data_IF_565546076141
#
_entry.id   IF_565546076141
#
_cell.length_a   1.000
_cell.length_b   1.000
_cell.length_c   1.000
_cell.angle_alpha   90.00
_cell.angle_beta   90.00
_cell.angle_gamma   90.00
#
_symmetry.space_group_name_H-M   'P 1'
#
loop_
_entity.id
_entity.type
_entity.pdbx_description
1 polymer ?
#
# COMPACT_ATOMS: atom_id res chain seq x y z
N UNK A 1 -8.57 -79.74 -57.24
CA UNK A 1 -7.99 -78.60 -56.68
C UNK A 1 -7.01 -78.81 -55.95
N UNK A 2 -5.64 -78.47 -56.25
CA UNK A 2 -4.51 -78.53 -55.28
C UNK A 2 -4.17 -77.72 -53.51
N UNK A 3 -3.82 -78.72 -53.01
CA UNK A 3 -3.56 -78.36 -51.69
C UNK A 3 -2.13 -77.70 -51.73
N UNK A 4 -2.54 -76.40 -51.38
CA UNK A 4 -0.83 -75.15 -51.01
C UNK A 4 0.00 -76.03 -49.61
N UNK A 5 1.09 -76.31 -49.64
CA UNK A 5 1.91 -76.68 -48.67
C UNK A 5 2.20 -75.46 -47.34
N UNK A 6 1.86 -76.08 -46.34
CA UNK A 6 2.00 -75.05 -45.59
C UNK A 6 3.69 -75.41 -44.79
N UNK A 7 4.06 -74.32 -44.77
CA UNK A 7 5.79 -74.37 -45.04
C UNK A 7 6.15 -73.89 -43.25
N UNK A 8 6.64 -74.89 -42.56
CA UNK A 8 6.44 -75.01 -41.11
C UNK A 8 7.72 -74.32 -40.86
N UNK A 9 7.67 -72.76 -39.95
CA UNK A 9 8.56 -72.30 -39.50
C UNK A 9 9.35 -72.45 -38.55
N UNK A 10 10.30 -72.35 -38.57
CA UNK A 10 11.48 -73.31 -37.52
C UNK A 10 11.17 -72.23 -36.18
N UNK A 11 10.67 -73.15 -35.25
CA UNK A 11 10.69 -72.50 -33.70
C UNK A 11 12.18 -72.46 -33.42
N UNK A 12 12.28 -70.63 -33.19
CA UNK A 12 13.44 -69.93 -32.72
C UNK A 12 13.36 -70.69 -31.46
N UNK A 13 14.47 -71.83 -31.01
CA UNK A 13 14.38 -72.27 -29.14
C UNK A 13 15.13 -70.58 -28.66
N UNK A 14 14.17 -69.51 -28.34
CA UNK A 14 14.63 -68.52 -27.42
C UNK A 14 15.12 -69.49 -26.30
N UNK A 15 16.47 -69.45 -25.86
CA UNK A 15 16.90 -69.96 -24.22
C UNK A 15 16.85 -68.86 -23.48
N UNK A 16 15.92 -68.75 -22.87
CA UNK A 16 15.94 -67.32 -21.84
C UNK A 16 16.71 -67.25 -21.08
N UNK A 17 18.32 -66.99 -21.21
CA UNK A 17 18.76 -66.64 -19.92
C UNK A 17 18.11 -65.67 -18.95
N UNK A 18 18.46 -67.10 -17.76
CA UNK A 18 17.65 -67.05 -16.32
C UNK A 18 18.83 -65.86 -16.12
N UNK A 19 19.19 -64.52 -15.95
CA UNK A 19 20.20 -63.74 -15.16
C UNK A 19 19.93 -63.78 -13.72
N UNK A 20 20.73 -64.85 -13.00
CA UNK A 20 20.28 -64.76 -11.82
C UNK A 20 21.19 -63.19 -11.13
N UNK A 21 19.99 -62.00 -11.27
CA UNK A 21 20.31 -61.37 -10.31
C UNK A 21 19.97 -61.73 -9.01
N UNK A 22 21.54 -61.38 -8.16
CA UNK A 22 22.03 -61.84 -7.16
C UNK A 22 20.21 -61.04 -5.98
N UNK A 23 19.55 -60.88 -5.97
CA UNK A 23 18.59 -60.19 -5.00
C UNK A 23 18.83 -60.40 -3.53
N UNK A 24 19.60 -59.49 -3.29
CA UNK A 24 19.54 -59.71 -1.71
C UNK A 24 18.81 -58.92 -1.47
N UNK A 25 17.96 -59.97 -0.30
CA UNK A 25 16.75 -59.72 0.33
C UNK A 25 17.54 -58.49 1.76
N UNK A 26 16.60 -57.55 1.44
CA UNK A 26 16.89 -56.53 2.60
C UNK A 26 16.50 -57.08 4.03
N UNK A 27 17.88 -56.59 4.71
CA UNK A 27 17.87 -56.79 5.93
C UNK A 27 16.42 -56.05 7.08
N UNK A 28 15.83 -56.33 7.64
CA UNK A 28 14.80 -55.96 8.87
C UNK A 28 15.19 -54.46 9.28
N UNK A 29 16.41 -54.72 9.45
CA UNK A 29 17.29 -53.50 10.14
C UNK A 29 17.21 -52.49 9.41
N UNK A 30 17.79 -52.43 7.98
CA UNK A 30 18.06 -51.75 6.96
C UNK A 30 16.58 -50.95 6.38
N UNK A 31 15.68 -51.76 6.53
CA UNK A 31 14.15 -51.04 6.71
C UNK A 31 14.04 -50.20 7.44
N UNK A 32 13.88 -50.45 8.96
CA UNK A 32 13.65 -49.96 9.90
C UNK A 32 14.87 -48.31 9.95
N UNK A 33 15.93 -48.39 9.84
CA UNK A 33 16.88 -47.51 9.24
C UNK A 33 16.28 -46.19 8.21
N UNK A 34 16.13 -47.01 6.93
CA UNK A 34 15.74 -46.33 5.30
C UNK A 34 14.46 -45.33 6.38
N UNK A 35 13.55 -45.85 7.06
CA UNK A 35 12.52 -45.72 7.34
C UNK A 35 12.51 -44.18 8.09
N UNK A 36 13.10 -44.10 9.61
CA UNK A 36 13.47 -43.27 10.20
C UNK A 36 14.41 -42.02 9.76
N UNK A 37 15.74 -42.33 8.85
CA UNK A 37 16.05 -41.33 7.98
C UNK A 37 15.05 -40.73 6.61
N UNK A 38 13.69 -41.44 6.60
CA UNK A 38 12.67 -40.76 5.79
C UNK A 38 12.16 -39.89 6.96
N UNK A 39 11.78 -40.45 7.75
CA UNK A 39 10.94 -39.74 8.46
C UNK A 39 12.14 -37.98 8.90
N UNK A 40 13.05 -37.94 9.06
CA UNK A 40 13.59 -37.10 9.90
C UNK A 40 13.99 -35.98 8.35
N UNK A 41 14.23 -36.62 7.19
CA UNK A 41 14.27 -35.36 5.76
C UNK A 41 12.75 -35.16 5.68
N UNK A 42 11.60 -36.07 6.00
CA UNK A 42 10.16 -35.44 5.52
C UNK A 42 9.77 -34.25 6.59
N UNK A 43 10.48 -34.38 8.22
CA UNK A 43 10.38 -33.42 8.88
C UNK A 43 10.92 -31.93 8.39
N UNK A 44 12.35 -32.04 8.83
CA UNK A 44 12.70 -31.03 7.87
C UNK A 44 12.43 -30.21 6.75
N UNK A 45 11.78 -31.37 5.88
CA UNK A 45 11.60 -30.58 4.55
C UNK A 45 10.11 -29.40 4.79
N UNK A 46 9.40 -30.52 5.73
CA UNK A 46 8.14 -29.29 6.18
C UNK A 46 8.28 -28.29 6.71
N UNK A 47 9.07 -28.55 7.47
CA UNK A 47 9.76 -27.25 8.63
C UNK A 47 10.52 -26.16 7.33
N UNK A 48 11.23 -26.63 6.88
CA UNK A 48 11.70 -25.24 5.82
C UNK A 48 10.51 -24.77 4.93
N UNK A 49 9.26 -25.65 4.22
CA UNK A 49 8.21 -24.67 4.12
C UNK A 49 7.78 -23.77 4.61
N UNK A 50 7.38 -24.38 5.92
CA UNK A 50 6.61 -23.46 6.87
C UNK A 50 7.62 -22.04 6.52
N UNK A 51 8.62 -22.44 6.67
CA UNK A 51 10.08 -20.94 6.94
C UNK A 51 9.54 -20.22 5.91
N UNK A 52 9.47 -20.71 4.79
CA UNK A 52 9.61 -20.24 3.15
C UNK A 52 8.24 -19.63 3.12
N UNK A 53 7.34 -20.49 3.51
CA UNK A 53 5.77 -20.09 3.00
C UNK A 53 5.65 -18.34 3.95
N UNK A 54 5.85 -18.75 5.33
CA UNK A 54 5.79 -17.22 6.25
C UNK A 54 6.79 -16.08 5.63
N UNK A 55 8.29 -16.26 5.30
CA UNK A 55 8.89 -15.62 5.05
C UNK A 55 8.21 -14.60 3.37
N UNK A 56 7.67 -15.89 2.65
CA UNK A 56 7.20 -14.80 1.62
C UNK A 56 5.68 -14.24 1.67
N UNK A 57 5.25 -14.64 2.66
CA UNK A 57 4.07 -13.56 3.24
C UNK A 57 3.56 -12.30 3.47
N UNK A 58 5.24 -12.69 4.10
CA UNK A 58 5.80 -10.99 4.99
C UNK A 58 6.51 -10.52 3.83
N UNK A 59 7.23 -10.77 3.15
CA UNK A 59 7.50 -9.90 2.06
C UNK A 59 6.40 -9.58 0.98
N UNK A 60 5.28 -10.28 0.70
CA UNK A 60 4.13 -9.42 0.16
C UNK A 60 3.53 -9.04 1.15
N UNK A 61 3.06 -8.85 2.15
CA UNK A 61 2.87 -7.95 3.13
C UNK A 61 3.36 -6.66 3.05
N UNK A 62 4.69 -6.40 3.18
CA UNK A 62 5.56 -5.04 2.74
C UNK A 62 5.67 -4.88 1.72
N UNK A 63 5.79 -5.47 0.77
CA UNK A 63 4.96 -5.29 -0.84
C UNK A 63 4.40 -4.24 -0.73
N UNK A 64 2.73 -4.43 -0.02
CA UNK A 64 1.31 -4.53 -0.64
C UNK A 64 1.31 -2.54 -0.12
N UNK A 65 2.31 -2.68 1.09
CA UNK A 65 2.22 -1.59 1.89
C UNK A 65 2.90 -0.75 1.80
N UNK A 66 4.51 -0.63 1.37
CA UNK A 66 4.86 -0.25 0.11
C UNK A 66 4.91 0.30 -0.66
N UNK A 67 3.36 -0.49 -1.91
CA UNK A 67 3.04 0.36 -2.74
C UNK A 67 1.81 1.47 -2.70
N UNK A 68 0.69 0.89 -1.70
CA UNK A 68 0.08 1.66 -1.19
C UNK A 68 0.91 2.96 -0.75
N UNK A 69 1.40 3.24 0.27
CA UNK A 69 2.09 4.50 0.70
C UNK A 69 2.63 5.05 -0.15
N UNK A 70 3.42 4.92 -1.08
CA UNK A 70 3.99 5.43 -2.45
C UNK A 70 3.19 6.12 -3.43
N UNK A 71 2.01 5.38 -3.50
CA UNK A 71 0.54 5.68 -4.37
C UNK A 71 0.09 7.39 -3.60
N UNK A 72 0.25 7.22 -2.48
CA UNK A 72 -0.48 8.37 -1.57
C UNK A 72 0.70 9.42 -1.62
N UNK A 73 1.68 9.05 -1.67
CA UNK A 73 3.06 10.32 -1.19
C UNK A 73 2.83 10.99 -2.73
N UNK A 74 3.51 9.74 -3.78
CA UNK A 74 3.45 10.68 -5.09
C UNK A 74 2.32 11.57 -5.18
N UNK A 75 0.88 11.65 -4.76
CA UNK A 75 -0.72 12.05 -4.74
C UNK A 75 -0.05 13.08 -4.23
N UNK A 76 0.11 13.14 -3.19
CA UNK A 76 0.14 14.27 -1.82
C UNK A 76 1.05 15.44 -2.51
N UNK A 77 2.42 14.66 -2.93
CA UNK A 77 3.53 15.54 -2.95
C UNK A 77 3.26 16.47 -4.01
N UNK A 78 2.77 15.87 -5.56
CA UNK A 78 2.66 16.82 -6.64
C UNK A 78 1.07 17.50 -6.11
N UNK A 79 0.21 17.77 -5.37
CA UNK A 79 -0.48 18.53 -4.93
C UNK A 79 -0.11 19.54 -3.89
N UNK A 80 1.21 19.26 -3.39
CA UNK A 80 1.34 20.15 -2.46
C UNK A 80 2.35 20.88 -2.78
N UNK A 81 3.12 20.46 -3.81
CA UNK A 81 4.29 21.22 -4.65
C UNK A 81 3.45 21.97 -6.05
N UNK A 82 2.28 21.73 -6.21
CA UNK A 82 1.84 23.05 -7.14
C UNK A 82 0.84 23.75 -6.18
N UNK A 83 1.04 23.99 -4.64
CA UNK A 83 0.26 24.84 -3.61
C UNK A 83 0.48 26.30 -4.04
N UNK A 84 0.08 27.04 -4.03
CA UNK A 84 -0.34 28.38 -4.53
C UNK A 84 -1.20 29.05 -3.51
N UNK A 85 -0.88 30.64 -3.02
CA UNK A 85 -1.50 31.80 -2.51
C UNK A 85 -1.50 32.90 -3.18
N UNK A 86 -2.51 33.03 -3.69
CA UNK A 86 -3.07 34.65 -4.17
C UNK A 86 -4.01 35.43 -3.83
N UNK A 87 -3.61 36.67 -4.05
CA UNK A 87 -4.85 37.81 -3.11
C UNK A 87 -6.05 37.39 -3.09
N UNK A 88 -6.50 36.55 -4.37
CA UNK A 88 -8.01 36.46 -4.28
C UNK A 88 -8.37 34.94 -3.41
N UNK A 89 -7.34 34.38 -3.36
CA UNK A 89 -7.66 33.08 -2.39
C UNK A 89 -6.27 32.40 -1.56
N UNK A 90 -5.88 33.00 -0.22
CA UNK A 90 -5.44 32.78 0.55
C UNK A 90 -5.83 32.19 1.43
N UNK A 91 -5.98 30.73 0.97
CA UNK A 91 -6.00 29.33 1.82
C UNK A 91 -5.13 27.93 1.76
N UNK A 92 -4.34 28.31 2.54
CA UNK A 92 -3.87 27.05 3.30
C UNK A 92 -3.88 27.03 4.85
N UNK A 93 -4.70 25.79 5.27
CA UNK A 93 -4.80 25.83 6.59
C UNK A 93 -4.76 23.93 7.01
N UNK A 94 -3.92 23.74 8.19
CA UNK A 94 -3.71 22.47 8.21
C UNK A 94 -4.10 22.90 10.19
N UNK A 95 -4.30 21.26 10.39
CA UNK A 95 -5.18 21.04 11.64
C UNK A 95 -4.64 20.02 12.02
N UNK A 96 -3.99 20.27 13.62
CA UNK A 96 -3.53 18.63 14.23
C UNK A 96 -4.55 18.24 15.02
N UNK A 97 -4.17 16.70 15.20
CA UNK A 97 -5.20 16.08 15.78
C UNK A 97 -6.42 16.88 15.79
N UNK A 98 -7.27 16.38 14.83
CA UNK A 98 -8.46 17.13 14.75
C UNK A 98 -9.45 15.96 15.95
N UNK A 99 -10.38 16.73 16.89
CA UNK A 99 -11.25 16.24 17.30
C UNK A 99 -12.52 15.66 16.43
N UNK A 100 -13.44 14.57 16.69
CA UNK A 100 -14.45 14.08 15.42
C UNK A 100 -15.39 14.81 15.77
N UNK A 101 -15.43 15.73 16.57
CA UNK A 101 -17.08 16.60 16.78
C UNK A 101 -16.66 17.64 16.07
N UNK A 102 -15.41 18.26 15.75
CA UNK A 102 -15.34 19.48 14.72
C UNK A 102 -15.76 18.88 13.56
N UNK A 103 -14.95 17.84 13.18
CA UNK A 103 -15.21 17.41 11.76
C UNK A 103 -16.25 16.45 11.27
N UNK A 104 -17.08 15.93 11.91
CA UNK A 104 -18.00 14.72 11.95
C UNK A 104 -18.77 14.92 10.84
N UNK A 105 -18.69 16.09 9.98
CA UNK A 105 -19.62 16.22 8.58
C UNK A 105 -18.74 15.33 7.51
N UNK A 106 -17.29 15.39 7.51
CA UNK A 106 -16.52 14.57 6.65
C UNK A 106 -16.40 13.14 7.35
N UNK A 107 -16.60 12.80 8.38
CA UNK A 107 -16.33 11.91 9.44
C UNK A 107 -14.21 11.63 9.42
N UNK A 108 -13.99 12.68 10.14
CA UNK A 108 -12.15 12.84 9.86
C UNK A 108 -12.31 11.81 11.62
N UNK A 109 -10.78 11.34 11.37
CA UNK A 109 -10.71 10.11 12.45
C UNK A 109 -9.63 11.20 13.36
N UNK A 110 -10.52 11.36 14.92
CA UNK A 110 -10.30 11.62 16.13
C UNK A 110 -8.26 11.14 16.28
N UNK A 111 -7.66 12.57 16.40
CA UNK A 111 -5.83 12.21 16.64
C UNK A 111 -5.37 12.04 15.17
N UNK A 112 -5.76 12.44 14.14
CA UNK A 112 -5.27 12.74 12.52
C UNK A 112 -5.38 14.32 12.24
N UNK A 113 -4.72 14.19 11.42
CA UNK A 113 -4.54 15.57 10.78
C UNK A 113 -5.60 15.88 9.54
N UNK A 114 -5.73 16.77 9.57
CA UNK A 114 -6.28 18.07 8.33
C UNK A 114 -5.65 18.67 7.26
N UNK A 115 -5.40 18.70 6.31
CA UNK A 115 -4.65 19.93 5.40
C UNK A 115 -5.35 20.15 4.35
N UNK A 116 -5.72 21.37 4.49
CA UNK A 116 -6.25 22.21 3.29
C UNK A 116 -5.31 23.56 2.55
N UNK A 117 -5.59 23.13 1.27
CA UNK A 117 -4.52 23.80 0.04
C UNK A 117 -5.38 24.05 -0.97
N UNK A 118 -4.84 25.38 -1.43
CA UNK A 118 -4.98 25.65 -3.01
C UNK A 118 -4.22 25.17 -3.95
N UNK A 119 -4.31 24.29 -5.06
CA UNK A 119 -3.46 23.39 -5.79
C UNK A 119 -3.51 24.08 -7.30
N UNK A 120 -2.66 24.55 -7.65
CA UNK A 120 -2.35 24.70 -9.48
C UNK A 120 -2.55 23.61 -10.40
N UNK A 121 -2.27 21.99 -9.91
CA UNK A 121 -2.42 20.99 -10.47
C UNK A 121 -3.45 20.38 -10.83
N UNK A 122 -3.55 20.49 -12.51
CA UNK A 122 -4.66 20.62 -12.86
C UNK A 122 -5.06 18.87 -13.25
N UNK A 123 -5.77 18.13 -12.58
CA UNK A 123 -6.54 17.30 -13.18
C UNK A 123 -8.03 17.57 -14.13
N UNK A 124 -8.54 19.11 -14.41
CA UNK A 124 -9.59 19.23 -15.24
C UNK A 124 -9.10 20.52 -16.30
N UNK A 125 -8.98 20.05 -17.11
CA UNK A 125 -8.31 21.11 -18.12
C UNK A 125 -9.78 22.19 -18.52
N UNK A 126 -10.43 22.49 -17.57
CA UNK A 126 -11.29 24.04 -17.67
C UNK A 126 -11.21 24.69 -16.16
N UNK A 127 -10.34 24.28 -15.41
CA UNK A 127 -10.06 24.80 -14.06
C UNK A 127 -8.71 24.77 -13.49
N UNK A 128 -8.14 25.93 -13.31
CA UNK A 128 -6.87 25.79 -13.22
C UNK A 128 -6.18 25.91 -11.89
N UNK A 129 -6.89 25.80 -10.85
CA UNK A 129 -6.97 25.72 -9.53
C UNK A 129 -8.11 24.93 -8.91
N UNK A 130 -8.01 24.38 -7.80
CA UNK A 130 -8.91 23.09 -7.23
C UNK A 130 -8.16 23.54 -5.81
N UNK A 131 -9.40 23.14 -4.47
CA UNK A 131 -9.01 23.54 -3.01
C UNK A 131 -9.13 21.54 -2.88
N UNK A 132 -8.08 21.63 -2.47
CA UNK A 132 -7.62 19.96 -1.97
C UNK A 132 -7.59 20.22 -0.80
N UNK A 133 -8.16 19.04 0.02
CA UNK A 133 -7.89 18.78 1.36
C UNK A 133 -7.88 16.85 1.56
N UNK A 134 -6.84 17.15 2.40
CA UNK A 134 -6.42 15.62 2.86
C UNK A 134 -7.20 15.08 4.09
N UNK A 135 -7.49 14.31 4.21
CA UNK A 135 -7.97 14.01 5.58
C UNK A 135 -8.04 12.08 5.98
N UNK A 136 -7.69 11.61 7.15
CA UNK A 136 -7.85 10.01 6.98
C UNK A 136 -9.46 9.80 7.99
N UNK A 137 -9.94 9.43 7.47
CA UNK A 137 -11.45 8.63 8.20
C UNK A 137 -11.33 7.30 9.35
N UNK A 138 -12.56 7.36 9.83
CA UNK A 138 -12.57 6.27 10.74
C UNK A 138 -12.46 5.41 10.48
N UNK A 139 -13.10 5.15 8.96
CA UNK A 139 -12.68 3.38 8.21
C UNK A 139 -11.46 3.38 7.50
N UNK A 140 -10.62 4.10 8.44
CA UNK A 140 -8.85 4.37 7.96
C UNK A 140 -8.70 4.13 6.76
N UNK A 141 -9.07 4.74 6.36
CA UNK A 141 -8.86 4.96 4.49
C UNK A 141 -8.53 6.70 4.39
N UNK A 142 -7.65 6.63 3.90
CA UNK A 142 -6.85 8.55 3.62
C UNK A 142 -7.84 8.84 2.19
N UNK A 143 -8.43 9.74 2.44
CA UNK A 143 -9.13 10.80 1.63
C UNK A 143 -8.54 11.85 0.72
N UNK A 144 -9.12 12.16 -0.44
CA UNK A 144 -8.72 13.43 -1.00
C UNK A 144 -10.20 13.77 -1.83
N UNK A 145 -10.61 15.13 -1.23
CA UNK A 145 -11.27 16.03 -1.49
C UNK A 145 -10.87 17.18 -2.59
N UNK A 146 -11.35 17.21 -3.76
CA UNK A 146 -11.28 17.79 -4.67
C UNK A 146 -12.22 18.83 -4.82
N UNK A 147 -12.22 20.13 -4.83
CA UNK A 147 -13.54 21.18 -4.63
C UNK A 147 -12.70 22.52 -5.76
N UNK A 148 -13.55 22.32 -7.09
CA UNK A 148 -13.17 23.17 -7.87
C UNK A 148 -13.97 24.38 -8.59
N UNK A 149 -15.22 24.34 -7.58
CA UNK A 149 -16.54 25.20 -7.04
C UNK A 149 -15.96 27.05 -6.81
N UNK A 150 -15.58 28.06 -7.62
CA UNK A 150 -15.64 29.05 -7.17
C UNK A 150 -15.88 30.06 -6.39
N UNK A 151 -16.98 29.49 -5.47
CA UNK A 151 -17.87 29.99 -4.52
C UNK A 151 -17.16 29.27 -2.94
N UNK A 152 -16.98 27.90 -2.69
CA UNK A 152 -16.54 27.41 -2.26
C UNK A 152 -14.80 27.57 -1.62
N UNK A 153 -14.04 28.44 -2.61
CA UNK A 153 -12.73 28.35 -2.55
C UNK A 153 -11.96 29.16 -1.39
N UNK A 154 -12.74 29.50 -1.02
CA UNK A 154 -12.87 30.89 0.44
C UNK A 154 -13.50 30.15 1.36
N UNK A 155 -14.15 28.51 1.65
CA UNK A 155 -14.72 28.26 2.76
C UNK A 155 -14.26 27.95 3.74
N UNK A 156 -14.03 27.53 5.04
CA UNK A 156 -13.61 27.11 5.84
C UNK A 156 -13.71 25.68 5.88
N UNK A 157 -12.54 24.41 5.77
CA UNK A 157 -13.28 22.97 5.94
C UNK A 157 -14.50 22.07 6.38
N UNK A 158 -15.17 23.70 8.09
CA UNK A 158 -16.17 22.89 8.39
C UNK A 158 -17.87 22.71 7.74
N UNK A 159 -17.48 23.96 6.31
CA UNK A 159 -18.51 23.40 5.54
C UNK A 159 -18.56 23.01 4.24
N UNK A 160 -17.89 21.90 4.68
CA UNK A 160 -17.73 20.84 3.05
C UNK A 160 -18.68 19.51 3.73
N UNK A 161 -18.96 19.04 2.29
CA UNK A 161 -19.03 19.08 1.50
C UNK A 161 -20.10 19.62 0.59
N UNK A 162 -19.71 20.52 0.00
CA UNK A 162 -20.22 21.51 -0.77
C UNK A 162 -20.61 20.65 -2.25
N UNK A 163 -21.67 21.45 -3.24
CA UNK A 163 -22.36 20.66 -5.04
C UNK A 163 -20.09 20.97 -5.56
N UNK A 164 -20.28 19.96 -5.99
CA UNK A 164 -19.17 19.97 -7.04
C UNK A 164 -17.56 19.76 -6.51
N UNK A 165 -17.79 19.26 -5.39
CA UNK A 165 -16.80 18.05 -4.61
C UNK A 165 -16.55 16.64 -4.73
N UNK A 166 -15.18 16.46 -5.09
CA UNK A 166 -14.81 14.75 -5.38
C UNK A 166 -14.35 14.40 -4.63
N UNK A 167 -14.53 13.33 -4.20
CA UNK A 167 -13.98 12.36 -2.91
C UNK A 167 -13.32 11.30 -3.67
N UNK A 168 -11.69 11.07 -3.49
CA UNK A 168 -11.36 9.93 -4.09
C UNK A 168 -10.51 9.22 -2.77
N UNK A 169 -10.33 8.07 -3.05
CA UNK A 169 -9.62 7.50 -2.02
C UNK A 169 -8.39 7.30 -2.17
N UNK A 170 -6.95 7.45 -1.78
CA UNK A 170 -5.66 7.26 -2.03
C UNK A 170 -5.55 6.51 -1.33
N UNK A 171 -5.52 5.82 -0.10
CA UNK A 171 -4.72 4.76 0.56
C UNK A 171 -5.92 4.15 0.79
N UNK A 172 -5.82 2.58 1.62
CA UNK A 172 -6.54 1.57 2.78
C UNK A 172 -5.48 1.48 3.65
N UNK A 173 -5.87 1.14 5.18
CA UNK A 173 -6.03 0.75 5.97
C UNK A 173 -4.88 1.42 6.80
N UNK A 174 -5.09 3.27 6.28
CA UNK A 174 -4.10 3.78 7.19
C UNK A 174 -4.46 4.00 8.28
N UNK A 175 -3.82 3.97 9.71
CA UNK A 175 -3.99 4.19 11.16
C UNK A 175 -3.52 5.48 11.53
N UNK A 176 -2.65 5.98 11.17
CA UNK A 176 -2.49 7.79 11.19
C UNK A 176 -1.82 8.41 9.92
N UNK A 177 -2.27 9.41 9.97
CA UNK A 177 -1.78 10.70 9.53
C UNK A 177 -1.66 11.92 9.67
N UNK A 178 -0.18 12.13 9.78
CA UNK A 178 0.38 13.26 10.33
C UNK A 178 1.00 14.66 9.60
N UNK A 179 0.91 15.89 9.57
CA UNK A 179 1.75 16.79 8.46
C UNK A 179 2.41 17.88 10.19
N UNK A 180 3.71 18.35 9.04
CA UNK A 180 4.62 18.99 10.30
C UNK A 180 4.87 20.06 9.31
N UNK A 181 5.14 21.53 9.23
CA UNK A 181 5.38 22.62 8.30
C UNK A 181 6.87 23.14 9.03
N UNK A 182 7.52 23.42 7.55
CA UNK A 182 8.84 23.84 8.24
C UNK A 182 8.29 25.88 7.74
N UNK A 183 8.45 26.70 8.65
CA UNK A 183 8.71 28.03 8.76
C UNK A 183 9.98 28.69 7.90
N UNK A 184 10.06 29.82 7.59
CA UNK A 184 11.26 30.51 6.91
C UNK A 184 12.44 30.43 7.47
N UNK A 185 12.22 30.24 9.37
CA UNK A 185 13.17 30.37 9.94
C UNK A 185 13.88 29.11 10.51
N UNK A 186 13.07 27.87 9.84
CA UNK A 186 13.62 26.95 9.84
C UNK A 186 13.01 25.75 10.90
N UNK A 187 12.33 26.09 11.55
CA UNK A 187 11.58 25.49 12.36
C UNK A 187 10.52 24.67 11.95
N UNK A 188 10.07 23.82 12.77
CA UNK A 188 8.96 22.80 12.50
C UNK A 188 8.06 23.04 13.25
N UNK A 189 6.47 23.32 13.14
CA UNK A 189 5.36 23.73 13.57
C UNK A 189 4.35 22.92 13.16
N UNK A 190 3.33 22.17 14.04
CA UNK A 190 2.16 21.01 13.77
C UNK A 190 0.93 21.83 13.34
N UNK A 191 0.85 22.66 13.10
CA UNK A 191 -0.46 23.52 12.19
C UNK A 191 0.23 24.76 11.71
N UNK A 192 -0.53 24.94 10.84
CA UNK A 192 -0.40 26.19 9.99
C UNK A 192 -1.94 26.60 9.36
N UNK A 193 -1.89 27.77 9.04
CA UNK A 193 -3.05 28.49 9.17
C UNK A 193 -2.55 29.89 8.22
N UNK A 194 -3.32 30.09 6.83
CA UNK A 194 -3.15 31.54 6.18
C UNK A 194 -4.26 32.22 6.15
N UNK A 195 -4.44 33.61 6.20
CA UNK A 195 -5.41 34.66 5.81
C UNK A 195 -5.02 35.79 6.55
N UNK A 196 -6.56 36.91 6.77
CA UNK A 196 -6.31 38.36 7.35
C UNK A 196 -6.17 37.90 9.04
N UNK A 197 -6.68 36.99 9.52
CA UNK A 197 -6.37 37.03 11.26
C UNK A 197 -6.01 36.42 11.62
N UNK A 198 -4.92 35.24 11.01
CA UNK A 198 -3.56 34.24 11.13
C UNK A 198 -2.63 35.04 11.20
N UNK A 199 -1.83 34.43 11.49
CA UNK A 199 0.06 34.75 11.89
C UNK A 199 0.76 34.43 10.89
N UNK A 200 0.28 34.11 9.78
CA UNK A 200 1.34 33.24 8.67
C UNK A 200 0.74 33.96 7.25
N UNK A 201 1.24 35.05 6.48
CA UNK A 201 0.47 35.69 5.20
C UNK A 201 1.45 35.04 3.84
N UNK A 202 2.21 33.59 4.45
CA UNK A 202 3.17 33.02 3.30
C UNK A 202 3.20 31.58 3.53
N UNK A 203 3.28 30.28 2.53
CA UNK A 203 3.42 28.85 2.24
C UNK A 203 4.18 28.62 3.30
N UNK A 204 4.29 27.16 4.01
CA UNK A 204 5.63 26.67 4.04
C UNK A 204 6.21 26.29 3.50
N UNK A 205 8.13 26.17 3.79
CA UNK A 205 9.14 26.30 3.04
C UNK A 205 8.79 24.62 2.74
N UNK A 206 8.61 23.96 3.74
CA UNK A 206 8.28 22.24 2.97
C UNK A 206 7.51 21.81 4.28
N UNK A 207 6.64 20.77 3.54
CA UNK A 207 5.52 20.14 4.70
C UNK A 207 6.24 18.36 4.85
N UNK A 208 6.60 18.38 5.64
CA UNK A 208 6.46 16.77 6.67
C UNK A 208 5.47 16.11 6.59
N UNK A 209 5.29 15.20 5.94
CA UNK A 209 4.05 13.69 5.90
C UNK A 209 4.50 12.71 6.74
N UNK A 210 3.78 12.36 7.72
CA UNK A 210 4.30 10.71 8.16
C UNK A 210 2.54 10.50 7.93
N UNK A 211 2.68 8.83 7.68
CA UNK A 211 1.92 7.94 7.73
C UNK A 211 2.47 6.63 7.77
N UNK A 212 1.13 5.89 8.82
CA UNK A 212 1.36 4.62 9.52
C UNK A 212 0.18 3.69 8.61
N UNK A 213 0.90 3.05 7.56
CA UNK A 213 -0.44 1.91 6.91
C UNK A 213 0.15 0.23 7.52
N UNK A 214 -1.17 -0.68 7.53
CA UNK A 214 -0.96 -1.91 7.70
C UNK A 214 -1.29 -2.74 6.26
N UNK A 215 -0.92 -3.96 6.06
CA UNK A 215 -1.16 -4.88 4.83
C UNK A 215 -2.84 -5.07 5.26
N UNK A 216 -3.14 -5.65 4.44
CA UNK A 216 -4.91 -5.91 4.56
C UNK A 216 -5.30 -7.15 5.84
N UNK A 217 -4.20 -7.77 5.77
CA UNK A 217 -4.36 -8.80 7.02
C UNK A 217 -3.51 -8.80 7.86
N UNK A 218 -2.94 -7.18 8.06
CA UNK A 218 -2.10 -6.87 9.64
C UNK A 218 -1.28 -7.96 9.96
N UNK A 219 -0.36 -7.89 8.90
CA UNK A 219 0.71 -9.35 9.25
C UNK A 219 1.62 -8.61 9.19
N UNK A 220 1.77 -7.26 8.94
CA UNK A 220 2.71 -5.86 8.63
C UNK A 220 2.66 -4.77 8.65
N UNK A 221 2.69 -4.03 9.28
CA UNK A 221 2.70 -2.51 9.55
C UNK A 221 4.18 -1.46 9.53
N UNK A 222 4.13 -0.37 8.76
CA UNK A 222 4.96 0.13 8.40
C UNK A 222 4.43 1.55 8.31
N UNK A 223 5.42 3.14 9.05
CA UNK A 223 5.46 4.24 9.28
C UNK A 223 6.30 4.52 8.09
N UNK A 224 6.19 5.71 7.08
CA UNK A 224 6.88 6.28 6.22
C UNK A 224 6.24 7.76 6.90
N UNK A 225 7.94 8.47 6.46
CA UNK A 225 7.81 10.07 6.05
C UNK A 225 8.25 10.43 5.03
N UNK A 226 7.78 11.49 4.28
CA UNK A 226 8.30 12.51 3.67
C UNK A 226 8.27 13.81 3.62
N UNK A 227 9.14 14.63 2.90
CA UNK A 227 9.31 15.91 3.42
C UNK A 227 9.26 17.21 1.72
N UNK A 228 8.36 17.66 1.59
CA UNK A 228 7.93 18.16 0.47
C UNK A 228 8.11 19.66 0.96
N UNK A 229 9.16 19.47 -0.37
CA UNK A 229 9.30 21.54 -0.56
C UNK A 229 7.94 21.83 -1.37
N UNK A 230 7.86 22.98 -0.75
CA UNK A 230 7.03 23.86 -1.69
C UNK A 230 8.21 24.92 -2.62
N UNK A 231 7.57 25.34 -3.78
CA UNK A 231 8.53 26.25 -4.06
C UNK A 231 8.28 27.70 -4.20
#
# INVERSE_FOLDING_TARGET
MKCKDIKKLPIFNRQYSIINSNCSAFTLIELVVAIALASILILVTAMIFKQASSAFSQSDARSEVYQNVRAAFDTIKRDISGATLNTRYELFQAFNDVSAASYSTIGAKEGSDIITLLSSTPNLEDKPVALITYYLKTDNVLYKLENTGTSTLNSAISSLPDTGTTYKELGFNVSTLQFRYQDTDGGWVDTWETGTSTSYQYLPNAVEVEMTVSDTLNRYTGTSTNIISIP
#
